data_IF_164388597772
#
_entry.id   IF_164388597772
#
_cell.length_a   1.000
_cell.length_b   1.000
_cell.length_c   1.000
_cell.angle_alpha   90.00
_cell.angle_beta   90.00
_cell.angle_gamma   90.00
#
_symmetry.space_group_name_H-M   'P 1'
#
loop_
_entity.id
_entity.type
_entity.pdbx_description
1 polymer ?
#
# COMPACT_ATOMS: atom_id res chain seq x y z
N UNK A 1 3.37 15.23 -4.18
CA UNK A 1 3.11 14.47 -3.27
C UNK A 1 2.61 15.31 -2.15
N UNK A 2 1.75 15.59 -0.59
CA UNK A 2 1.68 16.44 0.10
C UNK A 2 2.86 15.31 1.12
N UNK A 3 4.20 16.44 1.56
CA UNK A 3 5.05 15.78 2.70
C UNK A 3 3.86 15.71 3.91
N UNK A 4 4.11 15.30 4.98
CA UNK A 4 3.69 15.11 6.10
C UNK A 4 4.51 15.29 7.60
N UNK A 5 4.08 16.19 8.50
CA UNK A 5 5.26 16.39 10.02
C UNK A 5 4.70 15.62 10.69
N UNK A 6 5.60 14.81 11.33
CA UNK A 6 5.59 14.12 12.41
C UNK A 6 5.96 14.34 13.66
N UNK A 7 5.84 15.09 14.46
CA UNK A 7 7.00 15.67 15.42
C UNK A 7 7.86 16.36 15.00
N UNK A 8 8.03 16.68 14.08
CA UNK A 8 9.25 17.24 13.13
C UNK A 8 9.94 16.44 12.63
N UNK A 9 9.70 14.94 12.15
CA UNK A 9 9.93 14.07 11.53
C UNK A 9 9.22 14.14 10.08
N UNK A 10 9.92 14.86 9.05
CA UNK A 10 9.24 14.64 7.70
C UNK A 10 9.05 13.67 7.33
N UNK A 11 8.01 12.97 6.68
CA UNK A 11 7.54 12.28 5.92
C UNK A 11 7.11 12.55 4.65
N UNK A 12 7.37 11.62 3.23
CA UNK A 12 7.30 12.06 2.06
C UNK A 12 8.60 12.35 0.99
N UNK A 13 7.82 12.05 -0.37
CA UNK A 13 9.29 12.11 -1.16
C UNK A 13 10.18 13.02 -0.78
N UNK A 14 10.84 14.20 -0.23
CA UNK A 14 11.55 15.10 -0.25
C UNK A 14 12.12 14.65 0.75
N UNK A 15 11.60 13.36 1.65
CA UNK A 15 12.71 12.55 2.65
C UNK A 15 13.39 11.65 2.24
N UNK A 16 14.01 11.00 3.08
CA UNK A 16 14.63 9.64 3.42
C UNK A 16 13.05 8.73 3.53
N UNK A 17 13.09 7.23 3.10
CA UNK A 17 12.36 6.42 3.62
C UNK A 17 12.72 6.65 5.20
N UNK A 18 11.79 6.19 6.22
CA UNK A 18 11.30 6.25 7.76
C UNK A 18 11.37 5.16 7.66
N UNK A 19 11.68 4.43 9.38
CA UNK A 19 11.84 3.00 9.43
C UNK A 19 10.94 3.29 11.03
N UNK A 20 9.50 2.35 10.91
CA UNK A 20 8.65 2.29 12.12
C UNK A 20 9.04 1.08 12.74
N UNK A 21 9.90 1.00 13.66
CA UNK A 21 9.54 -0.13 14.57
C UNK A 21 8.65 -1.05 15.45
N UNK A 22 8.45 -2.00 15.83
CA UNK A 22 7.49 -2.55 16.54
C UNK A 22 7.88 -2.52 17.90
N UNK A 23 6.87 -2.21 18.95
CA UNK A 23 6.71 -2.63 20.33
C UNK A 23 5.55 -3.16 20.83
N UNK A 24 4.98 -4.26 21.11
CA UNK A 24 4.02 -4.44 21.40
C UNK A 24 4.30 -4.76 23.17
N UNK A 25 2.87 -3.76 23.83
CA UNK A 25 3.00 -4.16 25.27
C UNK A 25 1.74 -4.96 25.55
N UNK A 26 2.18 -6.49 26.12
CA UNK A 26 0.71 -6.87 26.38
C UNK A 26 1.34 -8.20 26.84
N UNK A 27 0.52 -9.09 27.77
CA UNK A 27 0.61 -10.49 29.11
C UNK A 27 0.78 -11.53 28.20
N UNK A 28 0.49 -11.53 26.59
CA UNK A 28 -0.77 -12.65 25.90
C UNK A 28 0.28 -13.28 24.65
N UNK A 29 1.60 -12.63 24.56
CA UNK A 29 2.58 -13.64 23.36
C UNK A 29 3.04 -14.29 23.71
N UNK A 30 3.24 -15.32 23.15
CA UNK A 30 4.32 -16.40 23.72
C UNK A 30 5.59 -16.36 22.52
N UNK A 31 5.92 -15.85 22.12
CA UNK A 31 6.80 -16.14 20.94
C UNK A 31 7.79 -14.71 20.29
N UNK A 32 7.33 -13.56 20.71
CA UNK A 32 8.16 -12.46 20.24
C UNK A 32 8.97 -11.83 21.02
N UNK A 33 10.38 -11.27 20.66
CA UNK A 33 11.41 -10.45 21.57
C UNK A 33 10.51 -8.91 21.64
N UNK A 34 9.39 -8.41 21.02
CA UNK A 34 9.25 -7.49 21.04
C UNK A 34 7.65 -6.85 22.30
N UNK A 35 7.49 -8.37 23.22
CA UNK A 35 6.57 -7.88 23.92
C UNK A 35 7.02 -8.14 25.67
N UNK A 36 6.56 -6.65 26.02
CA UNK A 36 7.39 -6.75 27.51
C UNK A 36 5.82 -6.37 28.09
N UNK A 37 6.35 -6.40 29.73
CA UNK A 37 4.84 -6.53 30.64
C UNK A 37 5.81 -5.54 31.85
N UNK A 38 6.97 -5.38 31.97
CA UNK A 38 8.07 -4.23 32.15
C UNK A 38 8.47 -2.81 31.15
N UNK A 39 7.96 -1.49 32.11
CA UNK A 39 8.17 -0.75 31.22
C UNK A 39 9.95 -0.38 31.01
N UNK A 40 10.92 -0.97 31.95
CA UNK A 40 12.33 -1.05 31.87
C UNK A 40 12.72 -1.41 31.11
N UNK A 41 12.09 -2.75 31.12
CA UNK A 41 12.74 -3.50 29.97
C UNK A 41 12.33 -3.60 28.67
N UNK A 42 11.11 -2.80 28.56
CA UNK A 42 10.39 -2.41 27.12
C UNK A 42 11.27 -1.36 26.90
N UNK A 43 11.88 0.24 27.92
CA UNK A 43 12.50 1.25 27.19
C UNK A 43 13.64 0.95 26.79
N UNK A 44 14.73 -0.25 27.69
CA UNK A 44 16.23 -0.64 27.36
C UNK A 44 15.61 -1.31 25.84
N UNK A 45 14.97 -2.12 25.23
CA UNK A 45 15.00 -2.57 24.11
C UNK A 45 14.20 -1.49 22.72
N UNK A 46 14.26 -0.79 23.34
CA UNK A 46 13.52 0.66 22.33
C UNK A 46 14.48 0.84 21.80
N UNK A 47 15.82 1.69 23.01
CA UNK A 47 16.95 2.05 23.08
C UNK A 47 17.98 1.09 22.15
N UNK A 48 18.15 0.15 22.46
CA UNK A 48 19.07 -0.53 22.47
C UNK A 48 18.84 -1.06 20.93
N UNK A 49 17.59 -1.72 20.68
CA UNK A 49 17.16 -2.64 19.69
C UNK A 49 15.95 -1.57 18.39
N UNK A 50 15.44 -0.82 18.72
CA UNK A 50 14.52 -0.12 17.64
C UNK A 50 15.57 1.12 17.24
N UNK A 51 15.33 2.06 18.25
CA UNK A 51 16.03 3.37 18.05
C UNK A 51 18.03 3.44 17.68
N UNK A 52 18.52 2.59 18.50
CA UNK A 52 19.76 2.29 18.38
C UNK A 52 20.20 1.15 16.81
N UNK A 53 19.06 0.50 16.48
CA UNK A 53 19.21 -0.24 14.83
C UNK A 53 18.86 1.32 13.74
N UNK A 54 18.13 2.23 14.56
CA UNK A 54 17.72 3.48 13.10
C UNK A 54 16.61 3.16 13.21
N UNK A 55 15.49 3.06 13.83
CA UNK A 55 14.27 3.68 13.61
C UNK A 55 13.99 4.93 14.19
N UNK A 56 13.24 5.66 12.62
CA UNK A 56 12.56 6.94 13.00
C UNK A 56 11.46 7.54 14.19
N UNK A 57 10.66 6.26 14.04
CA UNK A 57 9.58 6.19 14.40
C UNK A 57 9.22 4.61 15.26
N UNK A 58 8.91 4.81 16.68
CA UNK A 58 8.31 3.82 17.54
C UNK A 58 6.75 3.25 17.52
N UNK A 59 6.62 2.40 17.06
CA UNK A 59 4.80 2.40 17.27
C UNK A 59 4.72 1.28 18.02
N UNK A 60 3.93 1.15 18.94
CA UNK A 60 3.32 0.70 20.28
C UNK A 60 1.87 0.27 20.61
N UNK A 61 1.81 -1.36 20.28
CA UNK A 61 0.17 -1.74 20.31
C UNK A 61 -0.06 -2.17 22.03
N UNK A 62 -1.21 -1.64 21.93
CA UNK A 62 -1.63 -2.00 23.30
C UNK A 62 -1.75 -3.44 23.58
N UNK A 63 -2.66 -4.40 22.51
CA UNK A 63 -3.37 -5.26 21.82
C UNK A 63 -2.59 -6.31 21.21
N UNK A 64 -2.65 -7.73 21.41
CA UNK A 64 -1.91 -8.33 19.93
C UNK A 64 -2.81 -8.27 18.41
N UNK A 65 -2.58 -8.12 17.50
CA UNK A 65 -2.74 -7.90 16.03
C UNK A 65 -3.19 -9.65 15.53
N UNK A 66 -3.00 -10.26 16.53
CA UNK A 66 -3.17 -12.04 16.29
C UNK A 66 -4.59 -11.85 16.52
N UNK A 67 -5.50 -11.99 15.13
CA UNK A 67 -6.67 -12.33 14.33
C UNK A 67 -7.55 -13.70 15.71
N UNK A 68 -6.68 -14.32 16.33
CA UNK A 68 -7.30 -15.26 16.95
C UNK A 68 -7.67 -15.08 18.78
N UNK A 69 -7.33 -13.46 19.26
CA UNK A 69 -7.43 -13.17 20.52
C UNK A 69 -8.56 -12.51 20.18
N UNK A 70 -9.41 -12.54 21.51
CA UNK A 70 -9.94 -11.56 21.84
C UNK A 70 -9.76 -9.83 21.71
N UNK A 71 -10.68 -8.92 20.98
CA UNK A 71 -10.38 -7.59 21.31
C UNK A 71 -10.80 -6.81 22.36
N UNK A 72 -9.51 -6.25 23.18
CA UNK A 72 -9.84 -5.21 24.21
C UNK A 72 -10.77 -4.46 23.76
N UNK A 73 -11.58 -3.54 24.51
CA UNK A 73 -12.75 -2.42 24.80
C UNK A 73 -11.84 -1.35 24.67
N UNK A 74 -11.91 0.19 24.80
CA UNK A 74 -10.90 1.04 24.97
C UNK A 74 -10.93 1.28 26.63
N UNK A 75 -11.78 0.89 27.04
CA UNK A 75 -11.37 1.05 28.39
C UNK A 75 -10.11 -0.23 29.17
N UNK A 76 -10.25 -1.27 28.19
CA UNK A 76 -9.02 -2.45 28.72
C UNK A 76 -8.42 -1.86 28.24
N UNK A 77 -7.90 -1.01 26.78
CA UNK A 77 -6.55 -0.54 25.99
C UNK A 77 -6.32 0.83 27.37
N UNK A 78 -6.98 1.39 27.56
CA UNK A 78 -6.49 2.66 28.71
C UNK A 78 -6.32 2.05 30.07
N UNK A 79 -6.25 1.36 30.31
CA UNK A 79 -5.68 0.53 31.77
C UNK A 79 -4.58 -0.45 31.19
N UNK A 80 -4.50 -0.12 29.93
CA UNK A 80 -2.63 -0.72 29.40
C UNK A 80 -2.19 0.60 29.06
N UNK A 81 -2.14 1.50 29.19
CA UNK A 81 -1.71 2.81 28.36
C UNK A 81 -0.79 3.49 29.01
N UNK A 82 -0.71 2.99 30.36
CA UNK A 82 0.47 3.18 31.56
C UNK A 82 1.32 2.31 31.77
N UNK A 83 1.14 1.72 30.94
CA UNK A 83 2.48 0.99 30.78
C UNK A 83 3.42 1.48 29.65
N UNK A 84 2.83 1.94 28.73
CA UNK A 84 3.63 2.23 27.15
C UNK A 84 3.76 3.48 27.50
N UNK A 85 2.86 4.51 28.57
CA UNK A 85 3.48 5.65 28.81
C UNK A 85 4.82 5.63 29.79
N UNK A 86 4.78 4.55 30.78
CA UNK A 86 6.01 4.70 31.78
C UNK A 86 7.01 4.34 30.74
N UNK A 87 6.67 3.23 30.01
CA UNK A 87 8.35 2.68 28.76
C UNK A 87 8.61 4.36 27.89
N UNK A 88 7.86 4.89 27.71
CA UNK A 88 8.18 6.16 27.02
C UNK A 88 8.76 7.50 27.55
N UNK A 89 8.54 7.44 29.02
CA UNK A 89 9.26 7.85 30.23
C UNK A 89 9.96 7.69 30.16
N UNK A 90 10.63 6.65 30.21
CA UNK A 90 11.98 5.62 30.39
C UNK A 90 13.32 5.80 29.62
N UNK A 91 12.60 5.68 28.17
CA UNK A 91 13.19 5.64 27.12
C UNK A 91 14.61 7.46 26.88
N UNK A 92 16.09 6.86 26.65
CA UNK A 92 16.61 8.16 26.71
C UNK A 92 17.05 8.27 24.86
N UNK A 93 16.52 7.37 24.01
CA UNK A 93 16.92 7.71 22.71
C UNK A 93 15.79 8.68 22.15
N UNK A 94 16.50 9.49 20.96
CA UNK A 94 15.22 10.29 20.21
C UNK A 94 14.14 9.58 18.90
N UNK A 95 12.78 9.64 18.89
CA UNK A 95 12.20 8.67 18.23
C UNK A 95 11.01 9.37 18.27
N UNK A 96 10.44 9.29 16.89
CA UNK A 96 8.68 9.69 17.34
C UNK A 96 7.73 8.52 17.92
N UNK A 97 6.77 8.91 18.69
CA UNK A 97 6.23 7.38 19.68
C UNK A 97 4.67 7.77 18.59
N UNK A 98 4.45 6.70 18.23
CA UNK A 98 3.32 6.21 17.69
C UNK A 98 2.12 5.55 18.75
N UNK A 99 1.01 5.88 19.14
CA UNK A 99 0.05 4.89 19.23
C UNK A 99 -0.56 3.93 18.53
N UNK A 100 -0.55 2.87 18.31
CA UNK A 100 -1.45 1.71 17.63
C UNK A 100 -2.72 1.59 18.40
N UNK A 101 -4.07 1.97 17.83
CA UNK A 101 -5.07 1.81 18.66
C UNK A 101 -6.27 2.23 17.43
N UNK A 102 -7.43 1.91 17.76
CA UNK A 102 -8.38 2.60 16.61
C UNK A 102 -9.69 3.21 17.63
N UNK A 103 -9.49 3.67 19.04
CA UNK A 103 -10.31 4.13 19.22
C UNK A 103 -10.09 5.78 20.01
N UNK A 104 -10.86 6.29 19.14
CA UNK A 104 -10.65 8.12 19.27
C UNK A 104 -10.43 8.14 20.99
N UNK A 105 -10.40 7.77 22.19
CA UNK A 105 -10.17 8.40 23.17
C UNK A 105 -9.35 7.34 23.65
N UNK A 106 -8.71 6.52 22.97
CA UNK A 106 -7.27 5.93 23.75
C UNK A 106 -5.99 6.89 22.97
N UNK A 107 -6.76 7.43 21.74
CA UNK A 107 -5.51 8.80 20.90
C UNK A 107 -5.20 9.40 22.00
N UNK A 108 -6.73 10.13 22.01
CA UNK A 108 -6.61 11.53 22.54
C UNK A 108 -5.79 11.56 24.06
N UNK A 109 -6.06 10.47 25.15
CA UNK A 109 -5.45 10.53 26.27
C UNK A 109 -3.90 9.91 25.75
N UNK A 110 -3.51 9.66 24.73
CA UNK A 110 -1.73 8.85 24.48
C UNK A 110 -1.29 9.90 23.87
N UNK A 111 -2.02 10.94 23.06
CA UNK A 111 -1.58 12.60 22.78
C UNK A 111 -1.75 13.24 23.96
N UNK A 112 -1.99 13.25 24.54
CA UNK A 112 -2.07 14.14 25.92
C UNK A 112 -0.71 14.15 27.04
N UNK A 113 -0.14 12.89 26.82
CA UNK A 113 0.88 12.45 27.56
C UNK A 113 2.00 11.79 26.69
N UNK A 114 2.42 12.27 25.56
CA UNK A 114 3.56 12.14 25.06
C UNK A 114 3.73 11.61 23.79
N UNK A 115 2.75 10.53 23.19
CA UNK A 115 2.78 9.93 21.97
C UNK A 115 2.22 11.39 21.04
N UNK A 116 3.35 11.68 19.77
CA UNK A 116 3.66 12.02 19.00
C UNK A 116 2.53 12.31 17.63
N UNK A 117 2.02 10.91 17.15
CA UNK A 117 1.62 10.01 15.56
C UNK A 117 0.45 9.11 16.68
N UNK A 118 -0.49 8.69 15.80
CA UNK A 118 -1.31 7.71 15.52
C UNK A 118 -1.30 6.90 14.82
N UNK A 119 -1.47 5.96 14.70
CA UNK A 119 -1.68 4.10 13.86
C UNK A 119 -2.60 3.81 14.02
N UNK A 120 -3.90 4.66 13.18
CA UNK A 120 -5.29 3.67 13.06
C UNK A 120 -5.46 2.58 12.05
N UNK A 121 -5.66 1.56 13.00
CA UNK A 121 -5.67 0.42 12.08
C UNK A 121 -7.48 -0.39 11.84
N UNK A 122 -8.15 0.85 12.37
CA UNK A 122 -9.86 0.85 12.01
C UNK A 122 -10.27 1.75 10.64
N UNK A 123 -9.04 2.57 10.12
CA UNK A 123 -8.96 3.43 8.78
C UNK A 123 -9.91 4.51 9.60
N UNK A 124 -10.09 5.61 10.56
CA UNK A 124 -11.36 6.39 10.97
C UNK A 124 -12.66 5.58 11.35
N UNK A 125 -12.68 4.51 11.50
CA UNK A 125 -14.30 3.70 11.68
C UNK A 125 -14.92 4.30 13.02
N UNK A 126 -14.08 4.92 14.04
CA UNK A 126 -14.35 5.29 14.62
C UNK A 126 -14.47 6.98 14.69
N UNK A 127 -15.68 7.69 14.29
CA UNK A 127 -15.73 8.88 13.86
C UNK A 127 -15.22 9.97 14.24
N UNK A 128 -15.03 10.24 15.49
CA UNK A 128 -14.20 11.21 16.17
C UNK A 128 -12.77 10.64 16.13
N UNK A 129 -11.87 10.24 15.49
CA UNK A 129 -10.38 9.92 15.38
C UNK A 129 -9.84 10.79 14.36
N UNK A 130 -10.74 11.74 13.19
CA UNK A 130 -10.20 12.30 12.46
C UNK A 130 -9.80 14.27 13.60
N UNK A 131 -10.74 13.91 14.10
CA UNK A 131 -10.77 15.50 15.10
C UNK A 131 -10.36 14.86 16.45
N UNK A 132 -9.89 14.48 16.94
CA UNK A 132 -8.82 13.89 17.92
C UNK A 132 -7.18 14.24 17.15
N UNK A 133 -7.25 13.62 16.16
CA UNK A 133 -5.79 14.18 15.40
C UNK A 133 -5.75 15.23 14.63
N UNK A 134 -6.60 16.35 14.50
CA UNK A 134 -6.38 17.75 14.38
C UNK A 134 -6.54 18.36 15.09
N UNK A 135 -7.12 18.00 16.79
CA UNK A 135 -6.79 18.95 17.69
C UNK A 135 -5.38 19.14 18.28
N UNK A 136 -4.98 17.39 18.38
CA UNK A 136 -3.62 17.62 18.71
C UNK A 136 -2.51 17.77 17.82
N UNK A 137 -2.68 18.28 16.22
CA UNK A 137 -1.65 18.41 15.24
C UNK A 137 -0.94 17.58 14.94
N UNK A 138 -1.37 16.26 15.19
CA UNK A 138 -0.57 15.15 15.32
C UNK A 138 -1.03 14.48 13.51
N UNK A 139 0.28 13.64 12.89
CA UNK A 139 0.04 12.67 12.43
C UNK A 139 -0.35 11.28 12.34
N UNK A 140 -1.05 10.62 11.42
CA UNK A 140 -2.31 9.52 11.60
C UNK A 140 -1.62 8.87 10.08
N UNK A 141 -1.18 7.20 10.61
CA UNK A 141 -1.40 6.46 10.08
C UNK A 141 -2.56 5.75 9.77
N UNK A 142 -3.26 5.69 8.61
CA UNK A 142 -4.81 5.23 8.30
C UNK A 142 -4.71 4.09 7.46
N UNK A 143 -4.87 3.19 8.18
CA UNK A 143 -4.84 1.82 7.73
C UNK A 143 -6.45 1.58 6.63
N UNK A 144 -6.30 0.98 5.33
CA UNK A 144 -7.12 0.48 4.52
C UNK A 144 -8.17 -0.59 5.37
N UNK A 145 -9.14 -0.34 6.09
CA UNK A 145 -9.59 -1.10 6.87
C UNK A 145 -11.32 -1.36 6.96
N UNK A 146 -12.53 -2.04 6.87
CA UNK A 146 -13.92 -2.32 7.15
C UNK A 146 -13.97 -0.70 8.14
N UNK A 147 -15.63 -0.25 7.67
CA UNK A 147 -15.46 0.71 8.00
C UNK A 147 -16.27 -0.19 9.67
N UNK A 148 -16.27 -0.98 10.13
CA UNK A 148 -16.57 -1.01 11.68
C UNK A 148 -15.68 -1.62 12.67
N UNK A 149 -15.60 -0.85 13.56
CA UNK A 149 -14.87 -0.19 14.86
C UNK A 149 -14.01 -1.46 15.60
N UNK A 150 -14.95 -2.94 15.25
CA UNK A 150 -15.04 -3.96 16.09
C UNK A 150 -13.59 -4.43 16.22
N UNK A 151 -12.99 -4.44 14.77
CA UNK A 151 -11.94 -5.30 14.24
C UNK A 151 -11.24 -4.55 12.99
N UNK A 152 -9.93 -4.13 12.50
CA UNK A 152 -9.70 -4.78 11.78
C UNK A 152 -9.72 -5.51 10.44
N UNK A 153 -10.18 -5.83 9.51
CA UNK A 153 -10.56 -6.88 8.72
C UNK A 153 -10.39 -6.66 6.95
N UNK A 154 -10.88 -7.73 6.40
CA UNK A 154 -10.75 -7.42 4.88
C UNK A 154 -11.90 -6.34 3.98
N UNK A 155 -11.16 -5.60 3.80
CA UNK A 155 -11.97 -4.51 3.02
C UNK A 155 -12.98 -5.23 1.99
N UNK A 156 -13.08 -6.61 1.49
CA UNK A 156 -14.23 -7.06 0.59
C UNK A 156 -15.35 -7.64 1.74
N UNK A 157 -15.15 -7.06 2.76
CA UNK A 157 -15.88 -7.57 3.69
C UNK A 157 -16.88 -6.46 3.87
N UNK A 158 -17.11 -5.38 3.37
CA UNK A 158 -17.50 -4.00 3.37
C UNK A 158 -18.70 -4.35 1.84
N UNK A 159 -20.01 -4.08 2.70
CA UNK A 159 -20.52 -3.95 1.62
C UNK A 159 -20.81 -2.51 0.86
N UNK A 160 -20.00 -2.93 -0.12
CA UNK A 160 -19.90 -2.21 -1.75
C UNK A 160 -20.92 -1.76 -2.44
N UNK A 161 -22.29 -2.74 -2.75
CA UNK A 161 -22.88 -2.32 -3.31
C UNK A 161 -23.77 -1.50 -2.64
N UNK A 162 -23.59 -1.19 -0.90
CA UNK A 162 -24.37 0.27 -0.14
C UNK A 162 -23.66 0.98 -0.89
N UNK A 163 -22.31 0.95 -0.11
CA UNK A 163 -21.65 2.27 0.03
C UNK A 163 -20.91 2.97 -1.24
N UNK A 164 -20.99 2.10 -2.33
CA UNK A 164 -20.79 2.63 -3.80
C UNK A 164 -22.03 2.65 -4.52
N UNK A 165 -21.73 1.31 -5.05
CA UNK A 165 -23.59 0.82 -6.26
C UNK A 165 -22.68 -0.71 -6.21
N UNK A 166 -24.33 -1.15 -6.85
CA UNK A 166 -23.81 -2.58 -7.13
C UNK A 166 -23.21 -2.80 -8.35
N UNK A 167 -23.24 -1.52 -9.76
CA UNK A 167 -22.43 -2.31 -10.73
C UNK A 167 -21.13 -1.75 -10.02
N UNK A 168 -20.63 -0.55 -9.08
CA UNK A 168 -19.23 -0.94 -9.01
C UNK A 168 -18.45 -2.02 -8.41
N UNK A 169 -19.72 -2.53 -7.07
CA UNK A 169 -19.22 -3.50 -6.55
C UNK A 169 -18.77 -4.71 -7.51
N UNK A 170 -19.73 -4.83 -8.56
CA UNK A 170 -19.57 -6.08 -9.28
C UNK A 170 -18.43 -5.72 -10.45
N UNK A 171 -17.81 -4.75 -10.67
CA UNK A 171 -16.78 -4.35 -11.06
C UNK A 171 -15.30 -4.14 -10.48
N UNK A 172 -15.01 -4.18 -9.62
CA UNK A 172 -14.43 -3.48 -8.46
C UNK A 172 -13.40 -4.58 -7.94
N UNK A 173 -12.17 -4.85 -8.54
CA UNK A 173 -11.52 -6.23 -7.63
C UNK A 173 -10.51 -5.22 -6.11
N UNK A 174 -9.88 -6.00 -5.66
CA UNK A 174 -9.84 -6.39 -4.38
C UNK A 174 -9.25 -4.95 -4.22
N UNK A 175 -8.03 -4.56 -4.96
CA UNK A 175 -7.52 -3.41 -4.74
C UNK A 175 -7.96 -2.01 -4.57
N UNK A 176 -9.49 -2.35 -5.81
CA UNK A 176 -10.44 -0.64 -5.72
C UNK A 176 -10.65 -0.43 -4.61
N UNK A 177 -11.09 -1.71 -3.87
CA UNK A 177 -11.77 -1.82 -2.54
C UNK A 177 -10.26 -1.24 -1.77
N UNK A 178 -9.47 -1.47 -1.75
CA UNK A 178 -8.62 -1.00 -0.50
C UNK A 178 -8.44 0.37 -0.61
N UNK A 179 -8.43 0.69 -1.99
CA UNK A 179 -8.67 2.48 -3.03
C UNK A 179 -9.50 3.04 -1.72
N UNK A 180 -10.65 2.60 -2.35
CA UNK A 180 -11.96 3.33 -1.54
C UNK A 180 -12.26 2.89 -0.39
N UNK A 181 -11.78 1.86 0.51
CA UNK A 181 -11.77 1.54 2.19
C UNK A 181 -10.34 2.96 2.66
N UNK A 182 -9.18 3.58 2.07
CA UNK A 182 -8.71 4.02 2.22
C UNK A 182 -9.02 5.86 2.16
N UNK A 183 -10.38 6.09 1.34
CA UNK A 183 -10.66 7.37 1.32
C UNK A 183 -12.16 6.94 2.11
N UNK A 184 -12.57 6.56 2.89
CA UNK A 184 -13.79 6.53 3.53
C UNK A 184 -13.83 7.37 4.97
N UNK A 185 -14.56 8.06 4.92
CA UNK A 185 -14.59 8.97 6.07
C UNK A 185 -13.39 10.23 6.26
N UNK A 186 -12.97 10.53 5.37
CA UNK A 186 -11.95 11.40 5.15
C UNK A 186 -10.76 10.88 5.09
N UNK A 187 -9.74 12.41 5.06
CA UNK A 187 -8.00 12.36 5.14
C UNK A 187 -8.21 13.69 5.83
N UNK A 188 -7.43 13.48 6.86
CA UNK A 188 -6.64 14.80 7.52
C UNK A 188 -5.48 15.40 6.60
N UNK A 189 -5.23 16.32 7.00
CA UNK A 189 -3.95 16.69 5.90
C UNK A 189 -2.31 16.00 6.46
N UNK A 190 -2.37 15.68 8.05
CA UNK A 190 -1.76 14.96 8.00
C UNK A 190 -1.72 13.37 8.24
N UNK A 191 -2.60 12.52 7.22
CA UNK A 191 -2.88 11.32 6.89
C UNK A 191 -1.65 10.63 6.23
N UNK A 192 -1.15 9.56 6.52
CA UNK A 192 -0.18 8.69 5.81
C UNK A 192 -1.09 7.44 5.23
N UNK A 193 -1.51 7.08 4.29
CA UNK A 193 -2.06 5.99 3.93
C UNK A 193 -1.35 4.67 4.00
N UNK A 194 -1.73 3.25 4.51
CA UNK A 194 -1.52 2.24 4.66
C UNK A 194 -2.68 1.16 4.08
N UNK A 195 -2.16 0.38 3.11
CA UNK A 195 -2.99 -0.36 1.92
C UNK A 195 -3.16 -1.84 2.88
N UNK A 196 -2.90 -2.04 3.96
CA UNK A 196 -2.84 -3.04 4.94
C UNK A 196 -2.78 -4.46 4.41
N UNK A 197 -1.59 -4.78 4.43
CA UNK A 197 -1.15 -6.28 4.33
C UNK A 197 -0.98 -7.48 5.39
N UNK A 198 -0.98 -8.22 4.83
CA UNK A 198 -0.87 -9.83 5.54
C UNK A 198 -2.29 -10.16 6.15
N UNK A 199 -3.17 -10.53 6.07
CA UNK A 199 -4.01 -11.46 6.46
C UNK A 199 -4.59 -11.05 8.01
N UNK A 200 -5.15 -9.38 7.94
CA UNK A 200 -6.31 -9.21 9.23
C UNK A 200 -7.14 -9.99 9.00
N UNK A 201 -7.96 -10.42 8.57
CA UNK A 201 -9.07 -11.04 8.50
C UNK A 201 -8.94 -12.71 7.60
N UNK A 202 -9.27 -13.76 7.99
CA UNK A 202 -9.41 -14.67 7.04
C UNK A 202 -9.95 -14.98 5.54
N UNK A 203 -10.54 -13.82 5.62
CA UNK A 203 -10.96 -13.24 3.99
C UNK A 203 -9.95 -12.91 3.13
N UNK A 204 -9.22 -12.07 3.30
CA UNK A 204 -8.03 -11.69 2.69
C UNK A 204 -7.27 -12.61 2.63
N UNK A 205 -6.82 -12.72 1.07
CA UNK A 205 -6.08 -13.80 0.20
C UNK A 205 -4.11 -13.76 0.23
N UNK A 206 -4.09 -14.78 0.02
CA UNK A 206 -2.40 -14.06 -0.50
C UNK A 206 -2.83 -13.66 -1.97
N UNK A 207 -3.27 -13.95 -2.87
CA UNK A 207 -3.66 -13.08 -4.20
C UNK A 207 -3.53 -11.82 -4.12
N UNK A 208 -4.59 -11.42 -2.93
CA UNK A 208 -5.11 -10.35 -2.36
C UNK A 208 -3.61 -9.19 -1.95
N UNK A 209 -2.85 -9.80 -1.35
CA UNK A 209 -1.40 -9.16 -1.06
C UNK A 209 -0.76 -8.60 -2.37
N UNK A 210 -0.65 -10.00 -2.79
CA UNK A 210 0.27 -10.03 -4.15
C UNK A 210 -0.27 -8.46 -5.42
N UNK A 211 -1.38 -8.66 -5.61
CA UNK A 211 -2.23 -7.90 -6.38
C UNK A 211 -2.02 -6.58 -6.09
N UNK A 212 -2.36 -6.13 -4.38
CA UNK A 212 -1.91 -4.28 -3.80
C UNK A 212 -0.67 -4.34 -3.77
N UNK A 213 0.54 -4.91 -3.71
CA UNK A 213 1.76 -4.89 -3.72
C UNK A 213 2.14 -4.99 -5.19
N UNK A 214 1.97 -5.29 -5.94
CA UNK A 214 1.87 -5.67 -7.63
C UNK A 214 1.52 -3.99 -8.28
N UNK A 215 0.40 -2.74 -7.47
CA UNK A 215 -0.20 -1.85 -7.75
C UNK A 215 -0.04 -1.28 -6.84
N UNK A 216 1.25 -1.20 -5.87
CA UNK A 216 1.22 -0.27 -4.80
C UNK A 216 1.58 0.98 -5.15
N UNK A 217 2.16 1.54 -6.51
CA UNK A 217 2.62 2.56 -6.95
C UNK A 217 0.82 3.59 -7.49
N UNK A 218 -0.02 2.67 -7.67
CA UNK A 218 -1.46 3.29 -7.53
C UNK A 218 -1.96 4.42 -6.65
N UNK A 219 -1.70 3.94 -5.41
CA UNK A 219 -1.96 4.50 -4.22
C UNK A 219 -1.41 5.87 -3.84
N UNK A 220 -0.03 5.90 -4.81
CA UNK A 220 0.26 7.53 -4.85
C UNK A 220 -0.59 9.01 -5.42
N UNK A 221 -1.86 7.99 -6.17
CA UNK A 221 -2.82 9.04 -6.62
C UNK A 221 -3.70 9.48 -5.40
N UNK A 222 -3.57 9.16 -4.40
CA UNK A 222 -4.08 9.61 -3.17
C UNK A 222 -3.87 11.24 -2.76
N UNK A 223 -2.42 11.25 -3.07
CA UNK A 223 -1.60 12.55 -2.94
C UNK A 223 -1.25 12.22 -1.86
N UNK A 224 -0.85 11.60 -0.76
CA UNK A 224 -0.12 11.44 0.66
C UNK A 224 1.21 10.39 0.94
N UNK A 225 1.51 10.60 1.65
CA UNK A 225 2.84 9.44 2.30
C UNK A 225 2.39 8.25 2.49
N UNK A 226 2.99 7.52 2.92
CA UNK A 226 2.26 5.89 2.58
C UNK A 226 3.23 5.02 3.64
N UNK A 227 2.57 4.06 4.58
CA UNK A 227 3.08 3.45 4.78
C UNK A 227 2.68 1.66 4.60
N UNK A 228 4.14 1.15 5.00
CA UNK A 228 3.72 -0.52 3.96
C UNK A 228 4.71 -1.42 5.11
N UNK A 229 3.34 -1.57 5.64
CA UNK A 229 4.15 -3.14 7.13
C UNK A 229 4.40 -4.74 5.95
N UNK A 230 4.86 -5.02 5.68
CA UNK A 230 5.48 -6.40 5.05
C UNK A 230 6.48 -7.50 5.39
N UNK A 231 7.32 -7.02 6.86
CA UNK A 231 7.82 -8.08 7.80
C UNK A 231 7.33 -8.89 7.89
N UNK A 232 8.14 -10.30 7.38
CA UNK A 232 7.71 -11.73 8.13
C UNK A 232 6.60 -12.07 7.39
N UNK A 233 5.49 -11.75 6.39
CA UNK A 233 4.43 -11.95 6.51
C UNK A 233 3.96 -13.02 5.23
N UNK A 234 3.18 -13.86 5.18
CA UNK A 234 2.76 -15.12 5.13
C UNK A 234 2.96 -15.23 3.40
N UNK A 235 2.35 -14.15 2.57
CA UNK A 235 2.07 -14.04 0.87
C UNK A 235 3.89 -14.18 0.70
N UNK A 236 4.83 -13.10 1.11
CA UNK A 236 6.26 -13.15 0.88
C UNK A 236 6.79 -14.55 0.75
N UNK A 237 6.16 -15.45 2.09
CA UNK A 237 7.23 -16.79 2.48
C UNK A 237 6.53 -17.52 1.54
N UNK A 238 5.16 -17.82 0.94
CA UNK A 238 4.67 -18.57 -0.12
C UNK A 238 5.58 -18.64 -1.54
N UNK A 239 5.36 -17.13 -1.70
CA UNK A 239 5.64 -16.89 -3.00
C UNK A 239 7.77 -17.56 -3.16
N UNK A 240 8.43 -17.66 -2.09
CA UNK A 240 9.52 -18.02 -1.92
C UNK A 240 9.94 -19.53 -0.89
N UNK A 241 9.01 -20.18 -0.82
CA UNK A 241 8.79 -21.40 0.15
C UNK A 241 9.83 -21.22 1.19
N UNK A 242 9.06 -20.36 2.38
CA UNK A 242 9.69 -20.11 3.29
C UNK A 242 8.96 -20.01 4.97
N UNK A 243 9.23 -20.66 5.77
CA UNK A 243 8.37 -20.37 6.91
C UNK A 243 8.95 -19.20 8.10
N UNK A 244 7.96 -18.86 8.47
CA UNK A 244 8.29 -17.63 9.04
C UNK A 244 9.80 -16.96 10.02
N UNK A 245 10.60 -18.09 10.50
CA UNK A 245 11.83 -17.72 10.73
C UNK A 245 12.83 -17.51 9.85
N UNK A 246 12.62 -17.63 8.41
CA UNK A 246 13.04 -17.85 7.21
C UNK A 246 12.55 -16.47 6.24
N UNK A 247 12.22 -15.94 6.92
CA UNK A 247 11.38 -15.14 6.02
C UNK A 247 11.82 -13.27 5.71
N UNK A 248 13.06 -13.55 6.84
CA UNK A 248 13.80 -12.15 6.72
C UNK A 248 14.84 -11.52 5.05
N UNK A 249 15.10 -12.33 4.62
CA UNK A 249 15.64 -11.98 2.90
C UNK A 249 14.66 -11.78 2.14
N UNK A 250 13.20 -12.54 1.87
CA UNK A 250 12.42 -12.03 0.85
C UNK A 250 11.30 -10.61 1.64
N UNK A 251 11.93 -10.25 2.77
CA UNK A 251 10.73 -9.16 3.48
C UNK A 251 11.95 -7.80 2.95
N UNK A 252 13.16 -8.20 3.34
CA UNK A 252 13.95 -7.00 2.70
C UNK A 252 14.34 -6.86 1.31
N UNK A 253 13.99 -7.95 0.34
CA UNK A 253 13.49 -7.80 -1.04
C UNK A 253 12.64 -6.92 -1.19
N UNK A 254 11.30 -7.42 -0.90
CA UNK A 254 9.97 -6.98 -1.39
C UNK A 254 9.93 -5.25 -0.79
N UNK A 255 10.54 -4.94 0.95
CA UNK A 255 10.69 -3.53 1.40
C UNK A 255 11.90 -2.78 0.06
N UNK A 256 12.50 -3.18 -0.69
CA UNK A 256 13.83 -2.29 -1.39
C UNK A 256 12.24 -2.26 -2.72
N UNK A 257 12.03 -3.07 -3.13
CA UNK A 257 10.75 -2.87 -3.83
C UNK A 257 9.24 -1.84 -3.46
N UNK A 258 8.81 -2.25 -2.23
CA UNK A 258 8.16 -1.13 -1.73
C UNK A 258 8.40 0.08 -1.56
N UNK A 259 9.49 0.45 -1.15
CA UNK A 259 10.02 1.99 -1.42
C UNK A 259 10.17 2.46 -3.03
N UNK A 260 10.56 1.54 -4.02
CA UNK A 260 10.91 1.96 -4.78
C UNK A 260 9.83 2.15 -5.73
N UNK A 261 8.55 1.47 -5.23
CA UNK A 261 6.93 1.75 -5.60
C UNK A 261 6.42 3.27 -5.06
N UNK A 262 7.40 3.49 -3.98
CA UNK A 262 6.69 5.19 -2.97
C UNK A 262 6.26 4.77 -1.84
N UNK A 263 6.42 3.52 -1.52
CA UNK A 263 6.39 4.31 0.14
C UNK A 263 7.37 4.79 0.79
N UNK A 264 6.81 5.50 1.60
CA UNK A 264 7.73 6.53 2.71
C UNK A 264 7.79 6.12 4.25
N UNK A 265 7.20 5.24 4.89
CA UNK A 265 7.05 4.81 6.10
C UNK A 265 7.26 2.98 6.15
N UNK A 266 8.27 2.42 6.69
CA UNK A 266 7.87 0.82 6.71
C UNK A 266 8.01 0.47 8.00
N UNK A 267 6.90 -0.44 8.32
CA UNK A 267 6.71 -0.95 9.67
C UNK A 267 6.98 -2.24 9.84
N UNK A 268 8.01 -2.64 10.73
CA UNK A 268 9.12 -3.59 10.57
C UNK A 268 9.41 -4.04 12.39
N UNK A 269 9.72 -5.58 12.60
CA UNK A 269 10.64 -5.66 13.30
C UNK A 269 11.69 -6.03 12.95
N UNK A 270 12.71 -6.30 11.98
CA UNK A 270 13.65 -6.60 11.92
C UNK A 270 14.26 -5.22 11.81
N UNK A 271 14.65 -4.33 12.30
CA UNK A 271 15.11 -2.63 11.82
C UNK A 271 15.94 -2.57 11.32
N UNK A 272 17.20 -3.02 12.05
CA UNK A 272 18.59 -2.40 11.00
C UNK A 272 18.62 -3.32 9.63
N UNK A 273 18.16 -3.93 9.16
CA UNK A 273 18.27 -4.85 7.69
C UNK A 273 17.63 -4.38 7.05
N UNK A 274 16.20 -4.08 7.74
CA UNK A 274 14.94 -3.40 6.54
C UNK A 274 14.88 -1.51 6.73
N UNK A 275 15.88 -1.28 7.20
CA UNK A 275 16.85 -0.02 7.09
C UNK A 275 17.40 0.39 5.83
N UNK A 276 18.21 -0.71 5.61
CA UNK A 276 19.55 -0.93 4.22
C UNK A 276 18.53 -1.48 3.28
N UNK A 277 17.81 -1.88 3.65
CA UNK A 277 16.94 -2.62 2.15
C UNK A 277 15.98 -1.16 1.91
N UNK A 278 15.38 -0.56 2.87
CA UNK A 278 14.68 0.83 2.35
C UNK A 278 16.09 1.67 1.67
N UNK A 279 17.00 1.56 2.11
CA UNK A 279 18.27 2.91 1.82
C UNK A 279 18.53 2.15 0.10
N UNK A 280 18.69 0.99 -0.12
CA UNK A 280 18.81 0.02 -1.43
C UNK A 280 17.29 0.85 -2.14
N UNK A 281 16.19 0.37 -1.70
CA UNK A 281 14.73 1.29 -2.67
C UNK A 281 15.21 2.71 -2.88
N UNK A 282 15.36 3.30 -1.95
CA UNK A 282 15.29 4.93 -2.15
C UNK A 282 16.82 5.53 -3.63
N UNK A 283 17.45 4.31 -3.00
CA UNK A 283 18.78 4.38 -4.25
C UNK A 283 18.62 4.75 -5.49
N UNK A 284 17.34 4.01 -5.95
CA UNK A 284 16.81 3.47 -7.19
C UNK A 284 15.63 3.69 -7.42
N UNK A 285 15.01 4.72 -6.62
CA UNK A 285 13.42 5.85 -6.93
C UNK A 285 14.12 6.46 -8.00
N UNK A 286 13.50 6.53 -9.13
CA UNK A 286 13.20 7.42 -9.94
C UNK A 286 12.77 8.91 -9.93
N UNK A 287 14.04 9.97 -9.65
CA UNK A 287 12.87 10.93 -9.15
C UNK A 287 12.64 11.48 -10.13
N UNK A 288 11.53 11.99 -9.62
CA UNK A 288 10.68 12.95 -10.77
C UNK A 288 10.22 13.84 -10.48
N UNK A 289 10.76 14.70 -9.73
CA UNK A 289 10.33 16.60 -9.52
C UNK A 289 11.98 16.95 -9.64
N UNK A 290 11.53 18.37 -9.81
CA UNK A 290 12.02 19.98 -9.95
C UNK A 290 11.59 20.92 -9.55
N UNK A 291 12.31 21.92 -8.52
CA UNK A 291 11.59 22.72 -8.05
C UNK A 291 12.63 24.02 -8.97
N UNK A 292 12.21 25.28 -9.40
CA UNK A 292 12.64 26.17 -9.53
C UNK A 292 11.95 27.52 -9.97
N UNK A 293 12.26 28.59 -9.53
CA UNK A 293 11.95 29.89 -9.37
C UNK A 293 10.10 30.19 -9.27
N UNK A 294 9.83 29.54 -7.70
CA UNK A 294 8.34 29.22 -7.40
C UNK A 294 7.72 27.85 -8.05
N UNK A 295 7.79 27.23 -9.39
CA UNK A 295 7.76 26.45 -10.46
C UNK A 295 7.91 24.95 -9.69
N UNK A 296 7.21 24.04 -9.41
CA UNK A 296 7.52 22.86 -9.34
C UNK A 296 6.85 21.61 -10.43
N UNK A 297 8.09 21.34 -10.93
CA UNK A 297 7.78 20.12 -11.90
C UNK A 297 7.95 19.21 -11.54
N UNK A 298 6.65 18.20 -11.77
CA UNK A 298 6.50 16.28 -11.21
C UNK A 298 6.18 16.00 -12.41
N UNK A 299 7.44 14.67 -12.59
CA UNK A 299 6.66 13.74 -13.37
C UNK A 299 6.02 12.54 -12.54
N UNK A 300 4.88 12.20 -12.93
CA UNK A 300 4.19 11.28 -12.28
C UNK A 300 4.95 10.15 -13.15
N UNK A 301 4.98 9.14 -11.97
CA UNK A 301 5.62 7.92 -12.37
C UNK A 301 3.79 7.26 -12.91
N UNK A 302 3.99 6.69 -14.68
CA UNK A 302 2.79 5.80 -14.74
C UNK A 302 3.13 5.15 -15.60
N UNK A 303 2.69 3.74 -15.42
CA UNK A 303 3.46 2.45 -16.14
C UNK A 303 2.19 2.07 -16.81
N UNK A 304 0.95 1.77 -16.28
CA UNK A 304 -0.28 1.54 -16.63
C UNK A 304 -1.45 2.41 -17.20
N UNK A 305 -2.42 1.91 -18.11
CA UNK A 305 -3.62 2.76 -18.40
C UNK A 305 -3.91 2.99 -17.19
N UNK A 306 -4.55 1.95 -16.69
CA UNK A 306 -4.94 1.98 -15.17
C UNK A 306 -4.75 3.06 -14.07
N UNK A 307 -3.20 2.95 -13.85
CA UNK A 307 -2.42 4.00 -13.08
C UNK A 307 -2.58 5.33 -13.71
N UNK A 308 -2.77 5.41 -14.82
CA UNK A 308 -3.41 7.23 -15.86
C UNK A 308 -4.40 7.26 -15.46
N UNK A 309 -5.43 6.37 -15.83
CA UNK A 309 -6.84 6.54 -15.31
C UNK A 309 -7.13 7.13 -13.88
N UNK A 310 -6.40 6.52 -13.07
CA UNK A 310 -6.18 6.80 -11.29
C UNK A 310 -6.17 7.97 -10.99
N UNK A 311 -4.82 8.01 -11.69
CA UNK A 311 -4.47 10.06 -11.75
C UNK A 311 -5.40 10.90 -12.52
N UNK A 312 -6.06 10.75 -12.99
CA UNK A 312 -6.72 11.44 -13.60
C UNK A 312 -7.94 11.55 -13.21
N UNK A 313 -8.69 10.72 -12.77
CA UNK A 313 -9.74 10.57 -12.02
C UNK A 313 -9.49 11.50 -10.48
N UNK A 314 -8.10 11.41 -9.60
CA UNK A 314 -8.49 12.02 -8.38
C UNK A 314 -7.62 13.56 -8.46
N UNK A 315 -7.45 13.52 -9.93
CA UNK A 315 -7.30 15.06 -10.05
C UNK A 315 -8.57 15.64 -11.03
N UNK A 316 -9.66 15.18 -10.78
CA UNK A 316 -11.00 15.73 -11.88
C UNK A 316 -10.76 16.11 -12.94
N UNK A 317 -10.19 15.03 -13.62
CA UNK A 317 -9.54 15.11 -14.96
C UNK A 317 -10.59 13.97 -15.76
N UNK A 318 -11.52 13.77 -16.67
CA UNK A 318 -11.69 12.88 -17.49
C UNK A 318 -10.90 11.54 -17.64
N UNK A 319 -10.78 10.88 -17.39
CA UNK A 319 -10.21 9.07 -17.73
C UNK A 319 -10.31 8.43 -19.08
N UNK A 320 -11.13 9.02 -19.90
CA UNK A 320 -11.62 8.41 -21.45
C UNK A 320 -10.19 8.99 -22.01
N UNK A 321 -9.28 10.23 -21.54
CA UNK A 321 -8.32 10.56 -22.41
C UNK A 321 -7.27 9.61 -22.38
N UNK A 322 -7.39 8.40 -21.14
CA UNK A 322 -6.05 7.61 -21.31
C UNK A 322 -6.48 6.26 -22.25
N UNK A 323 -7.35 6.69 -23.06
CA UNK A 323 -7.60 5.47 -24.10
C UNK A 323 -6.06 5.36 -24.99
N UNK A 324 -6.53 7.21 -26.13
CA UNK A 324 -4.99 7.08 -26.17
C UNK A 324 -3.50 7.60 -25.84
N UNK A 325 -3.84 6.89 -24.31
CA UNK A 325 -2.58 6.94 -24.13
C UNK A 325 -1.58 5.61 -23.95
N UNK A 326 -0.06 5.52 -24.12
CA UNK A 326 0.54 5.03 -24.10
C UNK A 326 0.78 3.57 -25.54
N UNK A 327 1.64 3.65 -25.98
CA UNK A 327 1.98 2.61 -27.60
C UNK A 327 2.13 1.34 -26.79
N UNK A 328 1.21 0.68 -27.26
CA UNK A 328 1.65 -0.93 -27.09
C UNK A 328 2.63 -1.71 -27.51
N UNK A 329 3.40 -2.77 -27.41
CA UNK A 329 4.43 -3.40 -28.64
C UNK A 329 4.49 -4.61 -28.34
N UNK A 330 3.57 -5.47 -28.97
CA UNK A 330 3.07 -7.23 -28.82
C UNK A 330 3.99 -7.84 -29.64
N UNK A 331 4.55 -8.92 -28.86
CA UNK A 331 5.18 -10.01 -29.88
C UNK A 331 4.44 -10.97 -29.94
N UNK A 332 4.21 -11.28 -31.11
CA UNK A 332 2.98 -12.35 -31.41
C UNK A 332 4.14 -13.54 -32.33
N UNK A 333 3.75 -15.08 -31.61
CA UNK A 333 4.22 -15.91 -32.71
C UNK A 333 3.18 -17.01 -32.56
N UNK A 334 3.11 -18.21 -33.56
CA UNK A 334 2.66 -18.81 -33.75
C UNK A 334 1.20 -18.70 -34.80
N UNK A 335 1.01 -17.40 -35.76
CA UNK A 335 -0.33 -17.60 -36.46
C UNK A 335 0.68 -17.86 -37.65
N UNK A 336 -0.70 -18.87 -38.42
CA UNK A 336 -0.45 -18.91 -39.93
C UNK A 336 -1.05 -17.75 -40.50
N UNK A 337 -0.23 -18.05 -41.75
CA UNK A 337 -0.42 -16.99 -42.58
C UNK A 337 -1.75 -16.35 -43.23
N UNK A 338 -2.71 -16.58 -43.28
CA UNK A 338 -4.24 -16.22 -43.35
C UNK A 338 -4.58 -15.69 -42.36
N UNK A 339 -4.48 -15.81 -40.84
CA UNK A 339 -4.32 -15.46 -39.46
C UNK A 339 -3.74 -13.61 -39.63
N UNK A 340 -2.43 -13.89 -39.88
CA UNK A 340 -1.59 -12.63 -40.16
C UNK A 340 -2.51 -11.82 -41.29
N UNK A 341 -2.71 -12.22 -42.28
CA UNK A 341 -3.27 -10.86 -43.32
C UNK A 341 -4.75 -10.39 -42.47
N UNK A 342 -5.66 -11.44 -41.88
CA UNK A 342 -6.97 -10.98 -41.25
C UNK A 342 -6.17 -9.88 -39.98
N UNK A 343 -5.48 -10.42 -39.22
CA UNK A 343 -4.57 -9.61 -37.97
C UNK A 343 -4.37 -8.06 -38.34
N UNK A 344 -3.78 -8.26 -39.59
CA UNK A 344 -3.30 -6.75 -40.59
C UNK A 344 -4.10 -5.92 -41.22
N UNK A 345 -5.18 -6.68 -41.24
CA UNK A 345 -6.86 -5.85 -41.95
C UNK A 345 -7.62 -5.15 -40.55
N UNK A 346 -7.59 -5.60 -39.54
CA UNK A 346 -8.24 -5.49 -38.19
C UNK A 346 -7.46 -4.59 -37.84
N UNK A 347 -6.06 -4.74 -37.85
CA UNK A 347 -5.22 -3.59 -36.92
C UNK A 347 -5.25 -2.65 -37.80
N UNK A 348 -5.36 -2.32 -39.18
CA UNK A 348 -5.11 -1.10 -40.18
C UNK A 348 -6.47 -0.12 -40.14
N UNK A 349 -7.55 -0.95 -39.67
CA UNK A 349 -8.69 -0.85 -39.59
C UNK A 349 -8.80 0.55 -38.04
N UNK A 350 -8.23 0.13 -37.13
CA UNK A 350 -8.25 0.91 -36.02
C UNK A 350 -7.23 1.25 -35.70
N UNK A 351 -6.22 1.74 -36.72
CA UNK A 351 -4.92 2.83 -36.80
C UNK A 351 -3.49 2.07 -36.21
N UNK A 352 -3.67 0.38 -36.11
CA UNK A 352 -2.48 -0.17 -35.48
C UNK A 352 -1.56 -0.40 -36.86
N UNK A 353 -0.19 -1.09 -36.31
CA UNK A 353 0.47 -1.59 -37.75
C UNK A 353 1.07 -3.16 -36.85
N UNK A 354 0.84 -4.07 -37.58
CA UNK A 354 1.57 -5.12 -37.76
C UNK A 354 3.02 -5.38 -38.46
N UNK A 355 4.37 -5.70 -38.00
CA UNK A 355 5.56 -5.74 -38.93
C UNK A 355 5.90 -7.09 -38.46
N UNK A 356 6.33 -7.70 -38.97
CA UNK A 356 7.10 -8.72 -39.37
C UNK A 356 8.25 -8.78 -38.63
N UNK A 357 8.85 -9.47 -37.91
CA UNK A 357 10.05 -9.73 -37.40
C UNK A 357 11.03 -11.16 -37.49
N UNK A 358 12.15 -10.98 -37.56
CA UNK A 358 13.07 -12.22 -37.57
C UNK A 358 12.49 -13.55 -36.93
N UNK A 359 12.79 -14.64 -37.36
CA UNK A 359 11.90 -16.17 -36.56
C UNK A 359 10.88 -16.09 -36.99
N UNK A 360 10.19 -15.69 -38.00
CA UNK A 360 8.23 -16.00 -38.52
C UNK A 360 7.38 -15.23 -36.91
N UNK A 361 8.11 -14.25 -35.88
CA UNK A 361 7.12 -13.75 -34.81
C UNK A 361 7.03 -11.94 -35.71
N UNK A 362 5.73 -11.70 -35.47
CA UNK A 362 5.28 -10.36 -35.79
C UNK A 362 4.87 -9.44 -34.31
N UNK A 363 4.98 -8.04 -34.55
CA UNK A 363 4.64 -6.69 -33.43
C UNK A 363 3.42 -6.50 -34.21
N UNK A 364 2.72 -6.34 -33.34
CA UNK A 364 1.70 -5.67 -33.02
C UNK A 364 1.59 -4.27 -32.30
N UNK A 365 1.61 -3.08 -33.26
CA UNK A 365 2.03 -1.64 -32.32
C UNK A 365 0.56 -0.80 -32.39
N UNK A 366 0.37 -0.06 -31.61
CA UNK A 366 -0.53 0.71 -31.69
C UNK A 366 -1.00 1.33 -29.88
N UNK A 367 -1.60 2.75 -30.35
CA UNK A 367 -2.38 2.94 -28.89
C UNK A 367 -3.08 1.75 -28.15
N UNK A 368 -3.50 2.09 -26.81
CA UNK A 368 -3.86 1.17 -25.91
C UNK A 368 -5.20 1.12 -26.55
N UNK A 369 -6.08 2.14 -26.49
CA UNK A 369 -7.49 1.68 -27.46
C UNK A 369 -7.50 1.06 -28.66
N UNK A 370 -6.30 1.51 -29.35
CA UNK A 370 -6.40 1.07 -30.97
C UNK A 370 -6.34 -0.35 -30.79
N UNK A 371 -5.18 -0.82 -29.50
CA UNK A 371 -5.07 -2.37 -29.58
C UNK A 371 -6.64 -3.58 -29.27
N UNK A 372 -6.87 -2.29 -28.15
CA UNK A 372 -8.20 -2.79 -27.58
C UNK A 372 -9.18 -2.89 -28.46
N UNK A 373 -9.46 -2.02 -29.59
CA UNK A 373 -10.64 -1.81 -30.41
C UNK A 373 -10.04 -3.90 -31.15
N UNK A 374 -8.78 -3.66 -31.84
CA UNK A 374 -8.62 -4.87 -32.48
C UNK A 374 -9.03 -6.26 -31.54
N UNK A 375 -8.86 -5.95 -30.49
CA UNK A 375 -8.68 -7.28 -29.52
C UNK A 375 -9.98 -7.50 -29.69
N UNK A 376 -11.10 -6.71 -29.41
CA UNK A 376 -12.83 -6.78 -29.38
C UNK A 376 -12.95 -7.45 -30.92
N UNK A 377 -12.63 -7.25 -32.11
CA UNK A 377 -12.82 -7.65 -33.11
C UNK A 377 -12.44 -8.76 -33.57
N UNK A 378 -11.09 -9.13 -33.50
CA UNK A 378 -10.54 -10.50 -33.15
C UNK A 378 -11.80 -11.12 -32.70
N UNK A 379 -11.94 -10.79 -30.94
CA UNK A 379 -12.88 -12.29 -30.27
C UNK A 379 -13.89 -12.47 -31.26
N UNK A 380 -14.43 -11.25 -32.32
CA UNK A 380 -15.80 -11.97 -32.91
C UNK A 380 -15.20 -13.17 -33.95
N UNK A 381 -13.90 -12.95 -34.41
CA UNK A 381 -13.29 -14.43 -35.67
C UNK A 381 -13.76 -15.56 -34.73
N UNK A 382 -13.30 -16.70 -35.60
CA UNK A 382 -13.40 -17.87 -35.49
C UNK A 382 -12.04 -18.70 -34.82
N UNK A 383 -11.38 -19.43 -34.14
CA UNK A 383 -10.53 -20.30 -34.17
C UNK A 383 -9.19 -19.39 -33.40
N UNK A 384 -8.18 -19.32 -33.86
CA UNK A 384 -7.06 -18.94 -33.16
C UNK A 384 -7.12 -17.31 -32.90
N UNK A 385 -7.77 -16.51 -33.83
CA UNK A 385 -8.10 -15.57 -33.74
C UNK A 385 -9.10 -15.06 -32.90
N UNK A 386 -9.85 -15.42 -32.53
CA UNK A 386 -11.23 -15.49 -31.20
C UNK A 386 -10.15 -15.59 -30.13
N UNK A 387 -9.04 -16.61 -29.76
CA UNK A 387 -8.24 -17.20 -28.94
C UNK A 387 -7.56 -16.01 -28.57
N UNK A 388 -6.72 -15.22 -29.65
CA UNK A 388 -5.51 -14.49 -29.48
C UNK A 388 -6.86 -12.79 -28.97
N UNK A 389 -7.81 -12.57 -29.37
CA UNK A 389 -8.39 -11.67 -29.27
C UNK A 389 -8.85 -11.65 -27.81
N UNK A 390 -8.94 -12.64 -26.53
CA UNK A 390 -9.21 -12.92 -25.68
C UNK A 390 -7.93 -12.30 -24.91
N UNK A 391 -7.25 -12.81 -25.26
CA UNK A 391 -5.33 -13.32 -24.60
C UNK A 391 -5.15 -11.42 -24.81
N UNK A 392 -5.31 -10.95 -25.79
CA UNK A 392 -4.59 -9.47 -26.16
C UNK A 392 -5.29 -8.68 -24.92
N UNK A 393 -7.13 -8.94 -24.78
CA UNK A 393 -7.84 -7.96 -23.77
C UNK A 393 -7.25 -8.52 -22.24
N UNK A 394 -6.89 -9.72 -22.02
CA UNK A 394 -6.27 -9.90 -20.68
C UNK A 394 -5.04 -9.51 -20.13
N UNK A 395 -3.96 -9.60 -21.54
CA UNK A 395 -2.52 -8.22 -21.53
C UNK A 395 -2.68 -7.09 -21.81
N UNK A 396 -3.44 -6.50 -22.02
CA UNK A 396 -4.33 -5.21 -22.13
C UNK A 396 -4.87 -4.38 -20.39
N UNK A 397 -5.30 -5.46 -19.74
CA UNK A 397 -5.92 -5.04 -18.28
C UNK A 397 -4.75 -4.55 -17.82
#
# INVERSE_FOLDING_TARGET
>A
MHNVDAAGLGIGDDYPPRIMGVLNVSEESPYDPSVFDDPGEAARYVDEELIGEGADIVDIGLESANKRFDVLSADEELERLHVALDTIESVSGDATFSIETRYAEVADEALSRGFDMVNDICGFADPEMPRVCEEHDVAVAKMASPPELERPGAVEETDWSARKSPDWAAAADYVDQVYEALKQNGLTDKTIVDPAFGGWSEAQTLEDDRETFRRLREFRALGRPMLVSINRKNFLGEIADRETEERLPVSLAATSMAVERGAHVIRTHDVAETRDAALIGKAFTERASVTADGLTISQLDVNSTREFRTQLRERGIDPAIAGDWQTQLLEIDGLVPDAIDRLTAIALEHGAVVRRVTGGKWLLVGSTETISNVATDLSTENGRLSDLGRKLSGVLR
#
